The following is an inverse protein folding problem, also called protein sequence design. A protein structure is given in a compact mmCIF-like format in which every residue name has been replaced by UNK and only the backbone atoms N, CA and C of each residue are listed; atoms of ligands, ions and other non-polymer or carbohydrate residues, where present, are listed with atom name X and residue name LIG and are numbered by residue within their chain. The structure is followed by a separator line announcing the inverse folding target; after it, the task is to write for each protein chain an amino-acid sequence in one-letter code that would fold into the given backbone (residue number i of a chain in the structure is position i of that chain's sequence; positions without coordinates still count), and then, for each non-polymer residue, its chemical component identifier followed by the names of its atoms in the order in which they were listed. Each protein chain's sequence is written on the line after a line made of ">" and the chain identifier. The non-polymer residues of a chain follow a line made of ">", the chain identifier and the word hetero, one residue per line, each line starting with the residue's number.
data_IF_531148338959
#
_entry.id   IF_531148338959
#
_cell.length_a   1.000
_cell.length_b   1.000
_cell.length_c   1.000
_cell.angle_alpha   90.00
_cell.angle_beta   90.00
_cell.angle_gamma   90.00
#
_symmetry.space_group_name_H-M   'P 1'
#
loop_
_entity.id
_entity.type
_entity.pdbx_description
1 polymer ?
#
# COMPACT_ATOMS: atom_id res chain seq x y z
N UNK A 1 -12.91 -17.97 -8.06
CA UNK A 1 -13.60 -17.00 -8.48
C UNK A 1 -14.29 -16.44 -7.31
N UNK A 2 -15.29 -17.47 -6.58
CA UNK A 2 -15.71 -16.59 -5.03
C UNK A 2 -14.54 -17.08 -4.11
N UNK A 3 -13.70 -17.11 -4.26
CA UNK A 3 -12.70 -17.98 -3.08
C UNK A 3 -11.59 -16.39 -3.55
N UNK A 4 -11.03 -16.04 -4.31
CA UNK A 4 -10.41 -14.83 -4.93
C UNK A 4 -11.30 -13.42 -3.92
N UNK A 5 -12.20 -13.44 -4.32
CA UNK A 5 -13.18 -12.08 -3.87
C UNK A 5 -13.03 -12.38 -2.52
N UNK A 6 -13.55 -13.22 -1.54
CA UNK A 6 -13.68 -13.54 -0.10
C UNK A 6 -12.23 -13.23 0.07
N UNK A 7 -10.90 -13.39 -0.35
CA UNK A 7 -9.66 -13.81 0.09
C UNK A 7 -9.24 -12.27 -0.19
N UNK A 8 -9.85 -11.50 -1.02
CA UNK A 8 -9.58 -9.88 -1.43
C UNK A 8 -9.95 -8.90 -0.39
N UNK A 9 -11.04 -9.58 0.12
CA UNK A 9 -12.39 -8.87 1.07
C UNK A 9 -11.40 -9.12 2.30
N UNK A 10 -10.77 -10.43 2.91
CA UNK A 10 -10.43 -10.80 4.46
C UNK A 10 -9.21 -9.95 4.17
N UNK A 11 -8.06 -9.64 3.04
CA UNK A 11 -7.15 -8.93 3.21
C UNK A 11 -7.58 -7.41 3.51
N UNK A 12 -8.19 -6.77 2.58
CA UNK A 12 -8.85 -5.77 2.72
C UNK A 12 -9.16 -5.45 4.29
N UNK A 13 -9.97 -5.87 4.55
CA UNK A 13 -10.38 -5.53 6.45
C UNK A 13 -9.64 -6.08 7.17
N UNK A 14 -8.99 -7.22 7.01
CA UNK A 14 -7.43 -6.91 8.09
C UNK A 14 -6.39 -5.38 7.54
N UNK A 15 -6.17 -5.12 6.66
CA UNK A 15 -5.74 -4.13 6.72
C UNK A 15 -6.67 -2.73 7.21
N UNK A 16 -7.54 -2.61 6.69
CA UNK A 16 -8.27 -1.21 7.58
C UNK A 16 -8.68 -1.50 9.27
N UNK A 17 -8.79 -2.96 9.85
CA UNK A 17 -8.68 -2.94 11.17
C UNK A 17 -6.60 -2.14 11.86
N UNK A 18 -6.00 -2.71 10.14
CA UNK A 18 -4.76 -2.35 11.22
C UNK A 18 -4.24 -0.57 10.73
N UNK A 19 -5.10 -0.30 9.47
CA UNK A 19 -5.17 1.31 9.75
C UNK A 19 -5.87 2.31 11.08
N UNK A 20 -6.76 1.53 11.20
CA UNK A 20 -7.61 2.25 12.50
C UNK A 20 -6.52 2.23 13.78
N UNK A 21 -5.81 0.74 14.18
CA UNK A 21 -5.02 0.52 15.14
C UNK A 21 -4.02 1.45 15.33
N UNK A 22 -3.07 1.55 14.40
CA UNK A 22 -1.83 2.47 13.50
C UNK A 22 -2.60 3.76 13.90
N UNK A 23 -3.49 4.37 13.60
CA UNK A 23 -4.27 5.73 14.27
C UNK A 23 -4.79 5.97 15.80
N UNK A 24 -5.16 4.77 16.20
CA UNK A 24 -5.10 5.40 17.69
C UNK A 24 -4.42 5.67 18.54
N UNK A 25 -2.75 5.78 18.13
CA UNK A 25 -1.77 6.58 18.87
C UNK A 25 -1.32 5.59 20.25
N UNK A 26 -1.81 4.63 20.39
CA UNK A 26 -1.39 3.77 21.27
C UNK A 26 -0.01 2.76 21.30
N UNK A 27 0.87 2.56 21.59
CA UNK A 27 1.75 1.39 21.82
C UNK A 27 0.99 0.35 22.11
N UNK A 28 2.04 -0.54 20.79
CA UNK A 28 1.83 -1.89 20.48
C UNK A 28 1.46 -2.03 18.88
N UNK A 29 1.65 -1.40 18.20
CA UNK A 29 1.73 -1.19 16.78
C UNK A 29 3.31 -1.86 16.28
N UNK A 30 3.88 -1.20 17.19
CA UNK A 30 5.72 -1.65 17.15
C UNK A 30 5.90 -3.00 16.80
N UNK A 31 4.91 -4.01 17.09
CA UNK A 31 4.98 -5.69 16.59
C UNK A 31 5.27 -5.72 15.56
N UNK A 32 4.38 -5.01 14.16
CA UNK A 32 4.35 -5.25 13.19
C UNK A 32 5.15 -4.40 12.38
N UNK A 33 6.20 -3.81 12.91
CA UNK A 33 7.52 -2.98 12.54
C UNK A 33 8.46 -4.14 13.20
N UNK A 34 8.48 -4.97 14.46
CA UNK A 34 10.04 -5.06 14.81
C UNK A 34 9.75 -7.09 14.35
N UNK A 35 8.52 -7.57 14.30
CA UNK A 35 7.76 -9.05 14.44
C UNK A 35 8.23 -9.33 12.45
N UNK A 36 9.43 -10.25 12.76
CA UNK A 36 9.83 -11.07 11.39
C UNK A 36 8.63 -11.94 11.33
N UNK A 37 8.38 -12.24 10.05
CA UNK A 37 7.02 -13.16 9.29
C UNK A 37 8.22 -14.27 9.10
N UNK A 38 7.38 -15.71 8.56
CA UNK A 38 8.38 -16.16 8.41
C UNK A 38 8.58 -16.41 6.81
N UNK A 39 10.13 -16.48 6.65
CA UNK A 39 10.80 -16.04 5.73
C UNK A 39 11.88 -14.33 5.62
N UNK A 40 11.67 -14.59 6.85
CA UNK A 40 12.56 -12.93 7.29
C UNK A 40 12.26 -11.68 6.83
N UNK A 41 10.71 -12.05 5.76
CA UNK A 41 9.77 -10.51 5.59
C UNK A 41 9.03 -9.78 6.35
N UNK A 42 9.38 -9.00 6.60
CA UNK A 42 8.55 -8.00 7.53
C UNK A 42 7.36 -7.54 7.33
N UNK A 43 6.61 -7.03 7.89
CA UNK A 43 5.14 -7.23 7.25
C UNK A 43 4.87 -5.71 6.42
N UNK A 44 5.78 -4.90 6.37
CA UNK A 44 5.72 -3.78 5.66
C UNK A 44 5.82 -4.09 3.99
N UNK A 45 7.23 -4.76 3.75
CA UNK A 45 7.84 -5.40 2.53
C UNK A 45 6.70 -6.32 2.30
N UNK A 46 5.72 -7.18 3.16
CA UNK A 46 4.83 -7.72 2.81
C UNK A 46 3.83 -6.69 2.18
N UNK A 47 3.13 -5.71 2.82
CA UNK A 47 2.39 -4.87 2.16
C UNK A 47 3.09 -4.19 0.95
N UNK A 48 4.07 -4.06 0.38
CA UNK A 48 4.45 -3.75 -0.88
C UNK A 48 4.58 -4.88 -1.76
N UNK A 49 4.91 -6.16 -1.07
CA UNK A 49 4.47 -7.01 -2.31
C UNK A 49 3.28 -7.15 -2.87
N UNK A 50 2.23 -7.10 -1.82
CA UNK A 50 0.92 -7.24 -2.54
C UNK A 50 0.22 -5.79 -3.22
N UNK A 51 0.83 -4.89 -3.08
CA UNK A 51 0.67 -4.04 -3.98
C UNK A 51 1.17 -4.15 -4.81
N UNK A 52 2.50 -4.12 -5.21
CA UNK A 52 3.14 -4.70 -6.81
C UNK A 52 1.93 -6.26 -6.88
N UNK A 53 1.85 -6.67 -6.71
CA UNK A 53 1.08 -8.03 -7.16
C UNK A 53 0.05 -7.89 -7.72
N UNK A 54 -0.74 -6.79 -6.75
CA UNK A 54 -2.24 -6.93 -7.06
C UNK A 54 -1.87 -5.30 -8.64
N UNK A 55 -0.77 -4.75 -8.47
CA UNK A 55 -0.91 -3.64 -9.82
C UNK A 55 -0.59 -4.17 -10.82
N UNK A 56 0.26 -5.71 -10.92
CA UNK A 56 0.60 -6.39 -11.88
C UNK A 56 -0.35 -7.13 -12.64
N UNK A 57 -0.95 -7.71 -11.74
CA UNK A 57 -2.74 -8.18 -12.23
C UNK A 57 -3.88 -7.52 -12.76
N UNK A 58 -3.96 -6.22 -12.30
CA UNK A 58 -4.60 -5.32 -12.81
C UNK A 58 -3.87 -4.89 -13.72
N UNK A 59 -2.92 -4.51 -14.60
CA UNK A 59 -2.51 -4.41 -15.51
C UNK A 59 -2.45 -5.72 -17.16
N UNK A 60 -2.87 -6.77 -16.39
CA UNK A 60 -2.36 -7.83 -17.19
C UNK A 60 -3.94 -8.59 -17.74
N UNK A 61 -4.70 -8.62 -16.47
CA UNK A 61 -6.10 -8.95 -16.62
C UNK A 61 -7.06 -8.10 -17.17
N UNK A 62 -7.19 -8.12 -18.38
CA UNK A 62 -8.56 -7.49 -19.03
C UNK A 62 -9.92 -8.07 -19.03
N UNK A 63 -10.25 -9.09 -18.26
CA UNK A 63 -11.48 -10.14 -18.18
C UNK A 63 -12.01 -10.47 -16.93
N UNK A 64 -11.31 -9.70 -15.83
CA UNK A 64 -11.68 -9.38 -14.76
C UNK A 64 -13.37 -9.45 -13.99
N UNK A 65 -14.32 -9.96 -13.50
CA UNK A 65 -15.64 -9.47 -12.87
C UNK A 65 -15.40 -8.30 -12.25
N UNK A 66 -16.50 -7.45 -12.51
CA UNK A 66 -16.34 -5.80 -12.00
C UNK A 66 -15.94 -5.86 -10.19
N UNK A 67 -16.98 -6.64 -9.57
CA UNK A 67 -16.49 -7.23 -8.27
C UNK A 67 -14.68 -7.09 -8.00
N UNK A 68 -14.25 -8.01 -8.67
CA UNK A 68 -12.91 -8.58 -8.12
C UNK A 68 -12.05 -7.45 -8.09
N UNK A 69 -12.76 -6.16 -9.65
CA UNK A 69 -11.77 -5.41 -9.97
C UNK A 69 -11.94 -4.12 -8.77
N UNK A 70 -13.44 -4.07 -8.23
CA UNK A 70 -13.65 -3.14 -7.43
C UNK A 70 -12.79 -3.24 -5.84
N UNK A 71 -12.82 -4.61 -5.74
CA UNK A 71 -12.29 -5.12 -4.34
C UNK A 71 -10.39 -5.25 -4.31
N UNK A 72 -9.99 -5.44 -5.43
CA UNK A 72 -8.91 -4.68 -5.49
C UNK A 72 -8.31 -3.35 -5.79
N UNK A 73 -8.83 -2.65 -6.55
CA UNK A 73 -9.05 -1.07 -6.00
C UNK A 73 -9.06 -0.10 -4.68
N UNK A 74 -10.01 -1.07 -3.93
CA UNK A 74 -9.80 -0.62 -2.46
C UNK A 74 -9.35 -0.99 -1.59
N UNK A 75 -8.34 -2.78 -2.26
CA UNK A 75 -7.52 -2.97 -0.68
C UNK A 75 -5.95 -2.29 -1.65
N UNK A 76 -5.83 -2.06 -2.76
CA UNK A 76 -4.75 -0.76 -2.91
C UNK A 76 -4.68 0.45 -1.97
N UNK A 77 -5.88 1.15 -2.00
CA UNK A 77 -6.10 2.12 -1.15
C UNK A 77 -5.81 2.02 0.25
N UNK A 78 -6.42 0.88 0.77
CA UNK A 78 -6.89 0.65 2.33
C UNK A 78 -5.27 0.54 2.84
N UNK A 79 -4.07 -0.38 1.69
CA UNK A 79 -2.72 -0.36 2.32
C UNK A 79 -2.10 1.46 2.12
N UNK A 80 -2.60 1.93 1.24
CA UNK A 80 -1.87 3.42 0.85
C UNK A 80 -2.14 3.91 2.32
N UNK A 81 -3.24 3.64 2.64
CA UNK A 81 -3.56 5.01 4.09
C UNK A 81 -3.13 4.20 5.13
N UNK A 82 -3.02 2.77 4.96
CA UNK A 82 -2.14 2.31 6.46
C UNK A 82 -0.60 3.04 6.35
N UNK A 83 -0.18 2.69 5.03
CA UNK A 83 1.71 3.21 5.16
C UNK A 83 1.84 4.77 5.47
N UNK A 84 0.62 5.14 5.12
CA UNK A 84 0.88 6.82 5.17
C UNK A 84 0.27 7.38 6.54
N UNK A 85 -0.69 6.63 7.16
CA UNK A 85 -1.11 6.96 8.82
C UNK A 85 0.60 6.48 9.71
N UNK A 86 1.19 4.91 9.21
CA UNK A 86 2.22 4.52 9.98
C UNK A 86 3.40 5.78 9.84
N UNK A 87 3.76 5.95 8.37
CA UNK A 87 4.48 7.16 8.03
C UNK A 87 4.30 8.64 8.74
N UNK A 88 3.24 8.90 8.67
CA UNK A 88 3.01 10.59 9.94
C UNK A 88 2.91 10.58 11.15
N UNK A 89 3.07 9.51 11.92
CA UNK A 89 2.81 9.27 13.11
C UNK A 89 4.31 9.45 13.72
N UNK A 90 4.59 10.53 14.55
CA UNK A 90 6.05 10.80 15.12
C UNK A 90 6.43 9.29 15.86
N UNK A 91 5.84 8.65 16.42
CA UNK A 91 6.56 7.25 16.97
C UNK A 91 6.80 5.97 16.08
N UNK A 92 6.23 6.27 14.69
CA UNK A 92 6.67 5.43 13.92
C UNK A 92 7.24 5.68 12.72
N UNK A 93 7.40 6.97 12.40
CA UNK A 93 7.56 7.63 10.83
C UNK A 93 8.95 7.20 10.55
N UNK A 94 9.88 7.41 11.55
CA UNK A 94 11.38 6.81 10.89
C UNK A 94 12.05 5.28 11.16
N UNK A 95 11.35 4.39 12.06
CA UNK A 95 11.35 3.17 12.12
C UNK A 95 10.44 2.45 10.73
N UNK A 96 9.60 2.81 10.79
CA UNK A 96 8.69 2.63 9.12
C UNK A 96 10.14 2.97 7.96
N UNK A 97 9.96 4.03 7.54
CA UNK A 97 11.05 4.06 6.58
C UNK A 97 12.59 3.52 6.74
N UNK A 98 12.79 3.14 7.63
CA UNK A 98 14.29 2.18 7.90
C UNK A 98 14.29 0.89 7.33
N UNK A 99 12.66 0.58 7.93
CA UNK A 99 12.07 -0.66 7.07
C UNK A 99 11.93 -0.96 5.82
N UNK A 100 11.37 0.25 5.07
CA UNK A 100 11.40 0.12 3.64
C UNK A 100 12.28 0.58 3.29
N UNK A 101 13.33 1.21 3.45
CA UNK A 101 15.05 1.34 2.48
C UNK A 101 15.35 0.37 3.22
N UNK A 102 15.69 -0.74 4.01
CA UNK A 102 16.74 -1.51 5.06
C UNK A 102 17.64 -2.32 3.81
N UNK A 103 17.37 -2.64 2.66
CA UNK A 103 17.74 -3.22 1.33
C UNK A 103 17.60 -1.71 -0.05
N UNK A 104 18.72 -2.67 -0.81
CA UNK A 104 18.21 -2.13 -2.15
C UNK A 104 16.68 -2.58 -2.73
N UNK A 105 16.50 -3.81 -2.86
CA UNK A 105 15.54 -4.49 -3.25
C UNK A 105 14.00 -3.81 -2.48
N UNK A 106 13.79 -3.58 -1.71
CA UNK A 106 12.95 -3.02 -0.63
C UNK A 106 12.98 -1.69 -1.00
N UNK A 107 13.87 -0.91 -1.08
CA UNK A 107 14.06 0.51 -1.29
C UNK A 107 13.58 0.49 -2.90
N UNK A 108 13.74 -0.01 -3.54
CA UNK A 108 13.71 -0.57 -4.94
C UNK A 108 12.12 -0.38 -5.44
N UNK A 109 11.68 -1.30 -4.60
CA UNK A 109 10.31 -1.56 -4.68
C UNK A 109 9.60 -0.76 -3.99
N UNK A 110 9.60 -0.23 -2.92
CA UNK A 110 8.85 0.80 -2.48
C UNK A 110 8.49 2.49 -3.31
N UNK A 111 9.53 2.76 -4.36
CA UNK A 111 9.94 3.29 -5.31
C UNK A 111 9.10 3.05 -6.25
N UNK A 112 9.20 1.91 -6.75
CA UNK A 112 8.23 1.57 -7.67
C UNK A 112 6.64 1.68 -7.61
N UNK A 113 6.43 1.00 -6.47
CA UNK A 113 4.71 1.15 -5.82
C UNK A 113 4.69 2.43 -5.90
N UNK A 114 5.43 3.58 -5.03
CA UNK A 114 4.60 4.88 -4.57
C UNK A 114 5.00 5.54 -6.62
N UNK A 115 5.83 5.29 -7.36
CA UNK A 115 6.40 5.64 -8.47
C UNK A 115 4.76 5.65 -9.48
N UNK A 116 4.90 4.17 -9.90
CA UNK A 116 3.08 3.80 -10.39
C UNK A 116 2.36 4.04 -9.96
N UNK A 117 1.72 4.11 -8.83
CA UNK A 117 0.25 4.36 -8.41
C UNK A 117 0.14 6.19 -8.35
N UNK A 118 1.48 7.25 -8.52
CA UNK A 118 1.44 8.67 -8.15
C UNK A 118 0.77 9.08 -9.83
N UNK A 119 1.39 8.06 -10.61
CA UNK A 119 0.99 8.29 -12.12
C UNK A 119 -0.40 8.67 -12.30
N UNK A 120 -0.95 9.91 -13.07
CA UNK A 120 -2.34 9.79 -13.07
C UNK A 120 -2.38 9.08 -14.51
N UNK A 121 -2.73 7.81 -14.94
CA UNK A 121 -2.59 7.53 -16.47
C UNK A 121 -2.99 5.66 -16.39
N UNK A 122 -3.78 5.34 -17.36
CA UNK A 122 -4.14 3.64 -18.06
C UNK A 122 -3.43 2.87 -16.89
N UNK A 123 -4.12 2.86 -15.70
CA UNK A 123 -4.74 1.44 -15.38
C UNK A 123 -6.13 1.33 -15.84
N UNK A 124 -6.06 -0.61 -16.52
CA UNK A 124 -7.05 -0.64 -17.42
C UNK A 124 -8.42 -1.27 -16.62
N UNK A 125 -8.57 0.23 -15.73
CA UNK A 125 -9.70 -0.23 -14.47
C UNK A 125 -11.15 0.10 -15.66
N UNK A 126 -11.78 -0.93 -15.99
CA UNK A 126 -12.76 -1.06 -16.73
C UNK A 126 -14.02 -0.98 -15.59
N UNK A 127 -15.15 -0.83 -16.45
CA UNK A 127 -16.44 0.07 -15.98
C UNK A 127 -16.45 1.01 -14.82
N UNK A 128 -17.51 2.05 -14.69
CA UNK A 128 -18.70 2.84 -13.89
C UNK A 128 -17.52 3.90 -13.31
N UNK A 129 -18.09 5.34 -13.93
CA UNK A 129 -17.08 6.46 -14.39
C UNK A 129 -17.03 7.45 -13.11
N UNK A 130 -18.00 7.66 -12.38
CA UNK A 130 -18.06 8.72 -11.19
C UNK A 130 -17.10 8.32 -9.81
N UNK A 131 -17.95 7.01 -9.40
CA UNK A 131 -17.40 6.82 -7.68
C UNK A 131 -16.14 5.92 -7.94
N UNK A 132 -16.00 5.45 -9.43
CA UNK A 132 -14.24 5.27 -9.48
C UNK A 132 -13.33 6.10 -9.52
N UNK A 133 -13.49 7.18 -10.88
CA UNK A 133 -12.67 8.79 -10.47
C UNK A 133 -12.27 9.35 -9.60
N UNK A 134 -13.47 9.02 -8.61
CA UNK A 134 -12.93 9.59 -7.29
C UNK A 134 -12.23 9.01 -6.06
N UNK A 135 -12.58 7.16 -6.30
CA UNK A 135 -11.24 6.28 -5.92
C UNK A 135 -9.55 6.20 -6.30
N UNK A 136 -9.80 6.61 -7.89
CA UNK A 136 -8.92 6.78 -8.63
C UNK A 136 -7.80 7.78 -8.29
N UNK A 137 -8.36 9.37 -8.02
CA UNK A 137 -8.03 10.55 -7.90
C UNK A 137 -7.53 10.44 -5.67
N UNK A 138 -8.27 9.61 -5.09
CA UNK A 138 -7.80 9.63 -3.32
C UNK A 138 -6.55 8.40 -3.45
N UNK A 139 -6.28 7.60 -4.73
CA UNK A 139 -5.00 6.88 -4.72
C UNK A 139 -3.66 7.37 -5.31
N UNK A 140 -3.90 7.98 -6.42
CA UNK A 140 -3.42 8.96 -6.53
C UNK A 140 -2.77 9.87 -5.78
N UNK A 141 -3.76 10.87 -5.29
CA UNK A 141 -2.88 11.84 -4.27
C UNK A 141 -2.55 10.87 -3.08
N UNK A 142 -2.53 9.92 -2.34
CA UNK A 142 -2.65 9.13 -1.82
C UNK A 142 -0.66 8.34 -1.20
N UNK A 143 -0.85 7.98 -3.21
CA UNK A 143 1.10 8.12 -3.60
C UNK A 143 1.50 8.54 -3.73
N UNK A 144 1.03 9.93 -4.44
CA UNK A 144 2.06 11.11 -3.92
C UNK A 144 2.54 11.83 -2.81
N UNK A 145 1.63 11.44 -1.92
CA UNK A 145 1.69 11.93 -0.34
C UNK A 145 3.14 11.19 0.02
N UNK A 146 2.90 9.56 0.05
CA UNK A 146 3.69 8.73 0.48
C UNK A 146 4.95 8.65 -0.09
N UNK A 147 4.89 9.06 -1.83
CA UNK A 147 6.07 8.80 -2.42
C UNK A 147 6.50 10.21 -1.82
N UNK A 148 6.37 11.37 -1.57
CA UNK A 148 6.91 12.93 -1.02
C UNK A 148 7.81 12.14 0.19
N UNK A 149 6.93 11.95 1.06
CA UNK A 149 7.90 11.46 2.11
C UNK A 149 8.87 10.15 2.12
N UNK A 150 9.04 9.35 1.48
CA UNK A 150 9.83 8.02 1.07
C UNK A 150 10.97 9.15 0.67
N UNK A 151 10.74 9.93 -0.41
CA UNK A 151 12.06 11.03 -1.14
C UNK A 151 12.73 11.81 0.07
N UNK A 152 11.68 12.32 0.74
CA UNK A 152 12.50 13.25 2.18
C UNK A 152 13.16 12.43 3.06
N UNK A 153 12.57 11.48 3.60
CA UNK A 153 13.77 10.28 4.32
C UNK A 153 14.60 10.05 3.72
N UNK A 154 14.54 9.82 2.43
CA UNK A 154 16.08 9.09 1.31
C UNK A 154 16.72 10.33 1.69
N UNK A 155 16.68 11.63 1.56
CA UNK A 155 17.39 12.84 1.19
C UNK A 155 17.87 13.71 2.55
N UNK A 156 17.11 12.97 2.88
CA UNK A 156 17.60 13.24 5.04
C UNK A 156 18.85 12.07 5.72
N UNK A 157 18.99 10.87 4.67
CA UNK A 157 19.49 9.47 5.19
C UNK A 157 21.10 10.12 4.34
N UNK A 158 20.99 10.92 3.25
CA UNK A 158 22.24 10.88 2.32
C UNK A 158 23.12 11.99 2.70
N UNK A 159 22.41 12.51 3.49
CA UNK A 159 23.34 14.39 4.59
C UNK A 159 24.05 13.63 5.78
#
# INVERSE_FOLDING_TARGET
>A
MYILLEELKLRRNAIIVLAFLASSGKAGFEILLGHRLPKRSDFLTLILHILASEMDIEASECTQLPEIFKERTLLIREALILLNRLASNPQYSTPVFRILTNSRDVASLTLDVANRLSRKGKWLWQSDKLTRQIRESEIVDLARVFKKRVFTFLGESLS
#
